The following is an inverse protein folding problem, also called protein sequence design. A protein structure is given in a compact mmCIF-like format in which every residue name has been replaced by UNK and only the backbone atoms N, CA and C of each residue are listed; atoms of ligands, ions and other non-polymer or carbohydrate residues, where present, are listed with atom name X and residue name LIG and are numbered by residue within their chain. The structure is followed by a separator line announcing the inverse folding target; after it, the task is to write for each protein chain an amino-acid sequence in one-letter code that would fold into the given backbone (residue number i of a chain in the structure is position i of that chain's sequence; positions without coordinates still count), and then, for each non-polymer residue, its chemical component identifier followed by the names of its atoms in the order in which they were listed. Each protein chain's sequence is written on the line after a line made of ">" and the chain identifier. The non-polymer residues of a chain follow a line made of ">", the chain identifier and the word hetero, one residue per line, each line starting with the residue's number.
data_IF_828963489841
#
_entry.id   IF_828963489841
#
_cell.length_a   1.000
_cell.length_b   1.000
_cell.length_c   1.000
_cell.angle_alpha   90.00
_cell.angle_beta   90.00
_cell.angle_gamma   90.00
#
_symmetry.space_group_name_H-M   'P 1'
#
loop_
_entity.id
_entity.type
_entity.pdbx_description
1 polymer ?
#
# COMPACT_ATOMS: atom_id res chain seq x y z
N UNK A 1 -24.89 -50.89 -37.49
CA UNK A 1 -25.29 -49.07 -36.90
C UNK A 1 -24.57 -49.20 -35.79
N UNK A 2 -23.24 -48.79 -35.69
CA UNK A 2 -22.81 -49.01 -34.09
C UNK A 2 -22.35 -47.46 -33.95
N UNK A 3 -23.38 -47.19 -32.39
CA UNK A 3 -22.83 -46.19 -31.48
C UNK A 3 -22.02 -44.97 -31.29
N UNK A 4 -22.71 -44.26 -31.64
CA UNK A 4 -22.69 -42.53 -31.08
C UNK A 4 -21.66 -42.51 -29.90
N UNK A 5 -20.98 -41.90 -30.64
CA UNK A 5 -19.68 -40.42 -29.86
C UNK A 5 -19.75 -40.31 -28.27
N UNK A 6 -18.71 -40.37 -27.54
CA UNK A 6 -18.33 -39.36 -26.15
C UNK A 6 -17.37 -39.02 -26.56
N UNK A 7 -16.72 -38.49 -26.70
CA UNK A 7 -17.02 -36.93 -25.77
C UNK A 7 -15.55 -36.64 -25.38
N UNK A 8 -14.40 -36.14 -25.40
CA UNK A 8 -13.88 -35.08 -24.63
C UNK A 8 -12.54 -35.30 -23.69
N UNK A 9 -11.58 -35.37 -24.70
CA UNK A 9 -10.15 -35.25 -24.46
C UNK A 9 -9.65 -33.94 -23.83
N UNK A 10 -9.47 -33.43 -22.50
CA UNK A 10 -8.93 -32.59 -22.24
C UNK A 10 -8.30 -31.33 -22.38
N UNK A 11 -9.34 -30.43 -22.14
CA UNK A 11 -9.29 -28.91 -21.69
C UNK A 11 -8.86 -29.10 -20.07
N UNK A 12 -7.56 -29.19 -20.32
CA UNK A 12 -6.28 -28.79 -19.25
C UNK A 12 -6.67 -27.27 -18.75
N UNK A 13 -7.86 -26.94 -18.25
CA UNK A 13 -7.59 -25.42 -17.47
C UNK A 13 -6.30 -25.27 -17.39
N UNK A 14 -5.53 -24.81 -18.00
CA UNK A 14 -4.09 -23.60 -17.14
C UNK A 14 -4.84 -23.25 -16.10
N UNK A 15 -4.94 -23.25 -15.07
CA UNK A 15 -5.23 -22.67 -13.44
C UNK A 15 -4.21 -22.16 -13.58
N UNK A 16 -3.71 -20.74 -14.46
CA UNK A 16 -2.80 -20.06 -14.22
C UNK A 16 -3.05 -19.37 -12.45
N UNK A 17 -2.28 -19.70 -10.95
CA UNK A 17 -2.61 -19.24 -10.04
C UNK A 17 -2.23 -17.36 -10.65
N UNK A 18 -3.42 -16.76 -10.51
CA UNK A 18 -2.96 -15.61 -10.02
C UNK A 18 -3.00 -14.60 -8.74
N UNK A 19 -1.71 -16.11 -8.33
CA UNK A 19 -0.72 -15.24 -7.32
C UNK A 19 -0.28 -14.30 -8.18
N UNK A 20 -1.12 -13.16 -8.18
CA UNK A 20 -0.04 -11.59 -8.36
C UNK A 20 -1.36 -10.95 -8.28
N UNK A 21 -0.26 -9.96 -7.63
CA UNK A 21 -1.63 -8.37 -7.12
C UNK A 21 -2.94 -8.53 -6.42
N UNK A 22 -2.70 -8.41 -5.07
CA UNK A 22 -3.61 -8.44 -4.40
C UNK A 22 -3.80 -6.58 -4.06
N UNK A 23 -4.37 -6.09 -3.66
CA UNK A 23 -4.68 -4.38 -3.29
C UNK A 23 -5.43 -4.74 -2.39
N UNK A 24 -4.88 -4.12 -1.22
CA UNK A 24 -5.43 -3.59 0.09
C UNK A 24 -5.48 -2.01 0.48
N UNK A 25 -6.34 -1.46 1.30
CA UNK A 25 -6.24 -0.46 1.35
C UNK A 25 -5.62 -0.26 2.71
N UNK A 26 -5.05 0.67 3.22
CA UNK A 26 -4.13 1.08 4.37
C UNK A 26 -4.66 2.57 4.67
N UNK A 27 -5.04 2.63 5.95
CA UNK A 27 -5.22 3.74 6.36
C UNK A 27 -4.71 4.42 7.79
N UNK A 28 -3.87 5.65 7.25
CA UNK A 28 -3.35 6.16 8.13
C UNK A 28 -3.59 7.71 8.95
N UNK A 29 -2.72 7.71 10.15
CA UNK A 29 -2.87 9.11 10.43
C UNK A 29 -2.17 9.46 10.57
N UNK A 30 -1.67 10.94 9.86
CA UNK A 30 -0.39 11.43 10.12
C UNK A 30 0.14 12.94 10.31
N UNK A 31 -0.14 12.39 11.62
CA UNK A 31 0.34 13.99 12.35
C UNK A 31 1.47 14.70 11.94
N UNK A 32 1.26 16.13 12.12
CA UNK A 32 2.38 16.99 11.24
C UNK A 32 2.55 17.54 10.02
N UNK A 33 1.57 16.64 9.46
CA UNK A 33 1.59 16.72 7.60
C UNK A 33 1.63 18.22 7.08
N UNK A 34 0.68 19.05 8.18
CA UNK A 34 0.73 20.43 7.26
C UNK A 34 1.49 21.56 8.13
N UNK A 35 3.22 20.65 8.12
CA UNK A 35 4.21 21.36 8.71
C UNK A 35 5.15 20.84 7.68
N UNK A 36 4.98 20.90 6.63
CA UNK A 36 5.63 19.69 5.25
C UNK A 36 6.60 18.94 5.71
N UNK A 37 6.59 18.62 6.96
CA UNK A 37 7.52 17.85 7.97
C UNK A 37 7.88 16.03 7.17
N UNK A 38 6.71 15.59 6.50
CA UNK A 38 6.23 14.32 5.85
C UNK A 38 6.11 14.37 4.78
N UNK A 39 6.99 13.78 3.89
CA UNK A 39 7.60 13.59 2.09
C UNK A 39 6.81 12.25 2.37
N UNK A 40 6.65 11.25 2.72
CA UNK A 40 6.04 9.87 2.83
C UNK A 40 5.97 8.91 3.81
N UNK A 41 5.73 7.78 3.31
CA UNK A 41 5.79 6.38 4.46
C UNK A 41 6.60 5.05 4.10
N UNK A 42 7.07 4.67 4.82
CA UNK A 42 7.86 3.41 4.64
C UNK A 42 6.52 1.94 5.21
N UNK A 43 7.17 1.32 4.34
CA UNK A 43 6.05 -0.08 4.91
C UNK A 43 7.06 -0.85 5.01
N UNK A 44 7.11 -1.52 6.29
CA UNK A 44 8.49 -2.55 7.09
C UNK A 44 7.59 -4.17 6.95
N UNK A 45 7.91 -4.57 6.50
CA UNK A 45 7.47 -6.43 6.66
C UNK A 45 8.12 -6.90 7.53
N UNK A 46 7.67 -7.70 8.57
CA UNK A 46 8.51 -8.79 9.73
C UNK A 46 9.07 -9.96 9.08
N UNK A 47 10.71 -9.73 8.91
CA UNK A 47 11.39 -10.53 8.32
C UNK A 47 11.36 -12.08 9.31
N UNK A 48 10.31 -13.12 8.52
CA UNK A 48 10.23 -14.25 9.48
C UNK A 48 11.57 -14.62 9.67
N UNK A 49 12.85 -14.80 9.24
CA UNK A 49 14.02 -15.32 9.24
C UNK A 49 14.71 -14.63 10.55
N UNK A 50 14.44 -13.52 10.41
CA UNK A 50 15.37 -12.32 11.66
C UNK A 50 14.36 -11.86 12.60
N UNK A 51 13.06 -12.40 12.46
CA UNK A 51 12.36 -11.27 13.52
C UNK A 51 12.41 -9.92 13.47
N UNK A 52 12.98 -9.14 12.47
CA UNK A 52 13.07 -7.65 12.51
C UNK A 52 11.84 -7.59 11.50
N UNK A 53 12.02 -5.91 11.63
CA UNK A 53 11.25 -5.27 10.99
C UNK A 53 11.95 -4.66 9.10
N UNK A 54 12.03 -4.98 8.27
CA UNK A 54 13.05 -4.50 7.05
C UNK A 54 11.98 -3.98 6.06
N UNK A 55 12.38 -3.04 5.38
CA UNK A 55 11.81 -2.15 4.57
C UNK A 55 11.49 -2.70 3.11
N UNK A 56 10.25 -2.57 2.98
CA UNK A 56 9.65 -3.73 1.70
C UNK A 56 8.79 -2.25 1.23
N UNK A 57 8.46 -1.67 1.05
CA UNK A 57 8.07 -0.12 -0.11
C UNK A 57 7.88 0.85 0.61
N UNK A 58 8.52 1.86 -0.25
CA UNK A 58 8.35 3.39 0.09
C UNK A 58 7.10 3.80 -0.50
N UNK A 59 6.10 4.83 0.04
CA UNK A 59 4.93 5.27 -0.71
C UNK A 59 5.45 7.07 -0.60
N UNK A 60 6.44 7.62 -1.94
CA UNK A 60 6.37 8.90 -1.56
C UNK A 60 4.76 9.46 -1.95
N UNK A 61 4.81 10.95 -0.92
CA UNK A 61 3.30 11.42 -1.23
C UNK A 61 3.94 12.67 -2.33
N UNK A 62 2.63 13.28 -2.69
CA UNK A 62 3.10 14.62 -3.56
C UNK A 62 2.56 15.87 -2.43
N UNK A 63 2.18 16.87 -3.47
CA UNK A 63 1.39 17.98 -2.75
C UNK A 63 -0.02 17.84 -2.91
N UNK A 64 -0.25 18.12 -1.52
CA UNK A 64 -1.76 18.34 -1.56
C UNK A 64 -2.54 18.82 -2.83
N UNK A 65 -3.36 18.58 -3.24
CA UNK A 65 -3.88 19.37 -4.35
C UNK A 65 -5.77 19.59 -3.78
N UNK A 66 -6.48 21.11 -4.08
CA UNK A 66 -7.84 21.16 -3.84
C UNK A 66 -8.34 20.76 -5.23
N UNK A 67 -9.24 19.76 -4.56
CA UNK A 67 -10.32 19.32 -5.98
C UNK A 67 -11.74 18.91 -5.70
N UNK A 68 -12.67 19.09 -6.28
CA UNK A 68 -14.15 19.45 -6.49
C UNK A 68 -14.38 19.38 -4.75
N UNK A 69 -13.96 20.42 -3.85
CA UNK A 69 -14.33 20.60 -2.73
C UNK A 69 -13.96 20.43 -1.48
N UNK A 70 -12.91 19.34 -1.82
CA UNK A 70 -11.96 18.94 -1.09
C UNK A 70 -10.32 18.71 -1.00
N UNK A 71 -9.78 18.13 -0.49
CA UNK A 71 -8.34 18.21 -0.58
C UNK A 71 -7.88 16.46 -1.22
N UNK A 72 -7.13 16.25 -2.00
CA UNK A 72 -6.48 14.70 -2.49
C UNK A 72 -4.94 15.02 -2.12
N UNK A 73 -4.55 14.12 -1.88
CA UNK A 73 -3.09 13.66 -1.41
C UNK A 73 -2.40 12.44 -2.70
N UNK A 74 -1.85 13.03 -3.83
CA UNK A 74 -1.29 12.38 -4.82
C UNK A 74 0.15 11.14 -4.22
N UNK A 75 0.03 10.04 -4.59
CA UNK A 75 1.36 8.93 -4.11
C UNK A 75 1.53 8.12 -4.80
N UNK A 76 2.29 7.77 -5.34
CA UNK A 76 2.85 6.18 -5.74
C UNK A 76 3.70 5.39 -4.92
N UNK A 77 3.56 3.87 -5.12
CA UNK A 77 4.33 3.44 -4.37
C UNK A 77 5.64 2.44 -5.17
N UNK A 78 6.57 2.18 -4.37
CA UNK A 78 7.94 2.19 -4.87
C UNK A 78 8.57 0.96 -3.93
N UNK A 79 8.60 -0.15 -4.42
CA UNK A 79 9.10 -1.46 -3.50
C UNK A 79 10.63 -2.33 -3.71
N UNK A 80 11.28 -2.55 -2.87
CA UNK A 80 12.48 -2.70 -2.87
C UNK A 80 12.97 -4.01 -3.96
N UNK A 81 11.92 -4.86 -4.74
CA UNK A 81 11.89 -6.01 -5.72
C UNK A 81 11.59 -5.81 -6.62
N UNK A 82 11.82 -3.77 -6.74
CA UNK A 82 11.63 -3.21 -8.38
C UNK A 82 9.62 -2.97 -9.15
N UNK A 83 9.35 -3.60 -8.49
CA UNK A 83 8.11 -3.61 -8.59
C UNK A 83 7.59 -2.04 -8.62
N UNK A 84 6.61 -1.03 -9.14
CA UNK A 84 6.27 0.15 -8.84
C UNK A 84 4.43 -0.14 -8.98
N UNK A 85 3.91 1.03 -8.09
CA UNK A 85 2.23 0.93 -7.90
C UNK A 85 2.09 2.12 -8.99
N UNK A 86 0.58 1.95 -9.42
CA UNK A 86 0.22 3.50 -10.10
C UNK A 86 0.40 4.36 -9.54
N UNK A 87 0.62 5.47 -9.84
CA UNK A 87 -0.08 7.15 -9.60
C UNK A 87 -1.58 6.94 -9.21
N UNK A 88 -1.30 7.16 -7.82
CA UNK A 88 -3.07 7.19 -7.12
C UNK A 88 -3.11 8.37 -5.93
N UNK A 89 -4.86 8.94 -5.85
CA UNK A 89 -4.82 9.91 -4.81
C UNK A 89 -5.73 9.53 -4.02
N UNK A 90 -5.53 10.01 -2.66
CA UNK A 90 -6.34 9.16 -1.68
C UNK A 90 -6.98 10.91 -1.20
N UNK A 91 -8.16 11.14 -0.70
CA UNK A 91 -8.73 11.93 0.04
C UNK A 91 -8.22 12.46 1.16
N UNK A 92 -8.12 13.39 1.51
CA UNK A 92 -8.23 14.18 2.72
C UNK A 92 -8.74 14.42 3.66
N UNK A 93 -8.47 13.91 5.14
CA UNK A 93 -9.51 14.42 5.89
C UNK A 93 -8.51 14.74 7.18
N UNK A 94 -8.69 16.13 7.33
CA UNK A 94 -8.28 16.94 8.43
C UNK A 94 -8.74 16.66 9.76
N UNK A 95 -7.86 16.40 10.47
CA UNK A 95 -9.03 16.00 12.20
C UNK A 95 -9.35 17.21 12.33
N UNK A 96 -10.49 17.83 13.66
CA UNK A 96 -11.11 18.65 13.58
C UNK A 96 -10.38 19.52 14.67
N UNK A 97 -9.94 19.09 15.87
CA UNK A 97 -8.91 19.47 16.88
C UNK A 97 -7.19 19.86 16.30
N UNK A 98 -7.20 19.55 15.17
CA UNK A 98 -6.05 19.56 15.05
C UNK A 98 -5.81 19.53 13.10
N UNK A 99 -5.93 20.71 12.07
CA UNK A 99 -5.61 20.40 11.06
C UNK A 99 -4.56 20.26 10.24
N UNK A 100 -3.30 19.91 11.08
CA UNK A 100 -2.20 19.42 10.29
C UNK A 100 -1.91 18.05 10.70
N UNK A 101 -2.54 17.18 11.00
CA UNK A 101 -3.15 15.80 11.15
C UNK A 101 -4.01 15.56 10.09
N UNK A 102 -3.52 14.67 9.02
CA UNK A 102 -4.21 14.43 8.17
C UNK A 102 -4.81 12.57 8.51
N UNK A 103 -6.00 12.06 7.43
CA UNK A 103 -6.57 10.83 8.06
C UNK A 103 -6.41 10.78 6.27
N UNK A 104 -5.50 9.92 5.64
CA UNK A 104 -5.46 9.25 4.45
C UNK A 104 -6.07 7.83 4.45
N UNK A 105 -6.56 7.01 3.21
CA UNK A 105 -6.34 6.28 2.91
C UNK A 105 -6.07 5.88 1.12
N UNK A 106 -4.90 4.76 1.34
CA UNK A 106 -4.10 4.32 0.63
C UNK A 106 -4.38 2.86 -0.15
N UNK A 107 -4.80 2.90 -1.20
CA UNK A 107 -4.32 1.36 -1.89
C UNK A 107 -2.54 1.12 -1.57
N UNK A 108 -2.89 -0.16 -1.23
CA UNK A 108 -1.28 -0.93 -1.61
C UNK A 108 -1.51 -2.11 -2.74
N UNK A 109 -0.80 -1.95 -3.50
CA UNK A 109 -0.51 -3.34 -4.59
C UNK A 109 0.59 -4.27 -3.72
N UNK A 110 0.38 -5.47 -3.55
CA UNK A 110 1.20 -6.79 -2.67
C UNK A 110 1.58 -7.28 -3.92
N UNK A 111 2.48 -7.38 -3.95
CA UNK A 111 3.37 -8.44 -5.01
C UNK A 111 3.47 -9.79 -4.33
N UNK A 112 3.89 -9.54 -3.07
CA UNK A 112 4.49 -10.34 -2.26
C UNK A 112 3.53 -11.30 -1.46
N UNK A 113 4.30 -12.38 -0.91
CA UNK A 113 3.37 -13.15 0.20
C UNK A 113 2.87 -12.27 1.24
N UNK A 114 1.38 -12.25 1.92
CA UNK A 114 0.95 -12.06 2.73
C UNK A 114 1.83 -11.56 3.83
N UNK A 115 2.05 -10.59 4.74
CA UNK A 115 2.54 -10.90 6.71
C UNK A 115 2.66 -9.89 7.17
N UNK A 116 3.29 -9.56 8.48
CA UNK A 116 2.70 -8.78 9.19
C UNK A 116 3.76 -7.38 8.78
N UNK A 117 3.16 -6.14 8.84
CA UNK A 117 3.59 -4.59 8.41
C UNK A 117 3.48 -3.69 9.39
N UNK A 118 4.39 -2.77 9.22
CA UNK A 118 4.30 -1.54 10.16
C UNK A 118 5.13 -0.22 9.07
N UNK A 119 4.12 0.52 9.96
CA UNK A 119 4.57 2.40 9.30
C UNK A 119 6.02 2.78 9.75
N UNK A 120 6.72 3.96 8.90
CA UNK A 120 7.16 4.98 9.53
C UNK A 120 6.66 5.92 8.26
N UNK A 121 6.93 7.44 9.16
CA UNK A 121 7.06 8.55 8.08
C UNK A 121 8.68 8.72 7.70
N UNK A 122 8.82 9.33 6.68
CA UNK A 122 10.03 10.28 6.40
C UNK A 122 9.31 11.73 5.77
N UNK A 123 10.72 12.40 6.02
CA UNK A 123 10.47 13.54 4.88
C UNK A 123 12.23 14.52 5.52
N UNK A 124 12.33 15.61 4.91
CA UNK A 124 14.00 16.86 5.46
C UNK A 124 14.45 16.36 6.97
N UNK A 125 13.17 16.42 7.93
CA UNK A 125 13.78 16.12 9.11
C UNK A 125 14.19 14.78 9.72
N UNK A 126 14.01 13.33 8.58
CA UNK A 126 14.60 12.15 8.87
C UNK A 126 13.27 11.26 8.64
N UNK A 127 13.51 10.42 9.80
CA UNK A 127 12.46 8.93 9.83
C UNK A 127 11.90 9.04 10.89
N UNK A 128 10.72 9.29 11.37
CA UNK A 128 9.93 8.78 12.06
C UNK A 128 10.08 7.44 13.10
N UNK A 129 9.56 6.94 14.53
CA UNK A 129 9.31 5.97 14.89
C UNK A 129 8.57 4.74 14.30
N UNK A 130 8.90 3.32 13.90
CA UNK A 130 7.55 2.40 13.34
C UNK A 130 6.57 2.84 14.71
N UNK A 131 5.36 2.71 13.53
CA UNK A 131 4.04 2.46 14.00
C UNK A 131 3.91 1.44 15.39
N UNK A 132 3.17 2.08 16.38
CA UNK A 132 2.89 0.87 17.77
C UNK A 132 1.82 0.01 17.29
N UNK A 133 1.09 0.05 16.54
CA UNK A 133 -0.09 -0.81 15.58
C UNK A 133 0.31 -1.51 14.39
N UNK A 134 0.25 -3.04 13.98
CA UNK A 134 0.52 -3.57 13.20
C UNK A 134 -0.63 -3.40 11.68
N UNK A 135 0.13 -3.88 10.29
CA UNK A 135 -1.20 -4.16 9.18
C UNK A 135 -1.02 -5.67 9.02
N UNK A 136 -1.94 -6.17 8.82
CA UNK A 136 -1.78 -7.89 8.03
C UNK A 136 -2.08 -7.61 6.69
N UNK A 137 -0.62 -6.96 5.29
CA UNK A 137 -1.27 -6.78 4.32
C UNK A 137 -0.74 -7.67 3.36
#
# INVERSE_FOLDING_TARGET
>A
MQRLRLAIAALTLLAVPLTGCETKRVVLELASFGTESVEGIWLWRLSEQSGVYERACRIPFGAIVAAGGGETLPYAQECNDGHAGLALESDVERAAEDPDTIRVALWYMRWEEPGTYKVSTYGADGESALSSTTLDL
#
